data_IF_631222592195
#
_entry.id   IF_631222592195
#
_cell.length_a   1.000
_cell.length_b   1.000
_cell.length_c   1.000
_cell.angle_alpha   90.00
_cell.angle_beta   90.00
_cell.angle_gamma   90.00
#
_symmetry.space_group_name_H-M   'P 1'
#
loop_
_entity.id
_entity.type
_entity.pdbx_description
1 polymer ?
#
# COMPACT_ATOMS: atom_id res chain seq x y z
N UNK A 1 43.77 -20.19 25.93
CA UNK A 1 42.72 -19.11 26.11
C UNK A 1 42.67 -17.85 25.70
N UNK A 2 43.26 -17.46 24.39
CA UNK A 2 43.32 -16.26 23.75
C UNK A 2 41.82 -15.32 24.13
N UNK A 3 41.82 -14.22 24.84
CA UNK A 3 41.39 -13.23 24.99
C UNK A 3 41.61 -12.78 23.89
N UNK A 4 40.23 -12.45 23.40
CA UNK A 4 39.90 -11.65 22.03
C UNK A 4 40.33 -10.01 22.31
N UNK A 5 40.32 -9.49 22.07
CA UNK A 5 40.37 -7.91 21.82
C UNK A 5 39.46 -7.46 22.19
N UNK A 6 39.27 -6.38 23.02
CA UNK A 6 37.95 -5.13 23.30
C UNK A 6 37.31 -5.03 21.67
N UNK A 7 37.94 -4.82 21.13
CA UNK A 7 37.49 -4.58 19.31
C UNK A 7 37.10 -5.96 18.47
N UNK A 8 37.56 -6.80 18.96
CA UNK A 8 37.33 -7.92 18.04
C UNK A 8 35.78 -8.40 18.78
N UNK A 9 35.73 -8.62 20.46
CA UNK A 9 34.62 -8.76 21.09
C UNK A 9 33.51 -8.00 20.30
N UNK A 10 33.86 -6.81 20.44
CA UNK A 10 32.63 -6.10 19.83
C UNK A 10 32.01 -6.22 18.39
N UNK A 11 33.25 -6.83 17.61
CA UNK A 11 33.16 -7.04 16.28
C UNK A 11 32.40 -8.22 15.86
N UNK A 12 32.49 -9.43 16.58
CA UNK A 12 31.78 -10.51 16.86
C UNK A 12 30.32 -10.10 17.31
N UNK A 13 30.15 -9.86 18.35
CA UNK A 13 28.80 -9.42 19.30
C UNK A 13 27.95 -8.67 17.94
N UNK A 14 28.51 -7.61 17.18
CA UNK A 14 27.58 -6.91 16.53
C UNK A 14 27.49 -7.39 15.01
N UNK A 15 28.38 -8.49 14.86
CA UNK A 15 27.42 -9.18 13.85
C UNK A 15 26.38 -10.26 14.03
N UNK A 16 26.61 -10.99 15.25
CA UNK A 16 25.45 -11.90 15.95
C UNK A 16 24.33 -11.30 16.04
N UNK A 17 24.52 -10.04 16.45
CA UNK A 17 23.06 -8.97 16.66
C UNK A 17 22.77 -8.28 15.78
N UNK A 18 23.62 -8.29 14.24
CA UNK A 18 23.28 -7.84 13.17
C UNK A 18 23.17 -5.94 13.26
N UNK A 19 24.15 -5.48 13.85
CA UNK A 19 24.49 -4.43 14.54
C UNK A 19 25.42 -3.68 13.14
N UNK A 20 25.37 -3.39 11.96
CA UNK A 20 26.09 -3.46 10.77
C UNK A 20 26.71 -1.67 10.83
N UNK A 21 26.30 -0.88 11.58
CA UNK A 21 26.71 0.19 11.55
C UNK A 21 27.91 -0.07 12.48
N UNK A 22 28.01 -0.67 13.55
CA UNK A 22 29.01 -0.97 14.67
C UNK A 22 30.01 -1.71 13.67
N UNK A 23 29.57 -2.91 13.04
CA UNK A 23 30.75 -3.90 12.76
C UNK A 23 32.04 -2.85 11.41
N UNK A 24 30.87 -1.60 10.47
CA UNK A 24 31.61 -1.42 9.33
C UNK A 24 32.59 -0.09 9.76
N UNK A 25 31.89 0.80 10.61
CA UNK A 25 32.21 2.20 11.20
C UNK A 25 32.52 2.67 12.38
N UNK A 26 32.56 1.42 13.00
CA UNK A 26 33.35 2.19 14.78
C UNK A 26 33.80 3.12 14.81
N UNK A 27 35.33 2.70 14.03
CA UNK A 27 36.29 3.50 14.10
C UNK A 27 35.75 5.48 13.69
N UNK A 28 34.95 5.44 12.76
CA UNK A 28 34.71 6.64 12.14
C UNK A 28 34.33 7.20 13.52
N UNK A 29 32.95 6.73 14.21
CA UNK A 29 31.80 7.56 15.38
C UNK A 29 33.49 7.43 16.24
N UNK A 30 34.24 6.53 16.55
CA UNK A 30 35.37 7.56 18.18
C UNK A 30 35.97 8.22 17.39
N UNK A 31 36.37 8.19 16.23
CA UNK A 31 37.32 9.55 15.95
C UNK A 31 36.60 10.75 15.68
N UNK A 32 35.10 10.78 15.29
CA UNK A 32 34.26 11.92 15.58
C UNK A 32 33.97 12.30 16.80
N UNK A 33 33.66 11.15 17.50
CA UNK A 33 33.56 11.64 18.66
C UNK A 33 34.54 12.13 19.50
N UNK A 34 36.02 11.84 19.30
CA UNK A 34 37.04 12.39 19.82
C UNK A 34 37.21 13.65 19.26
N UNK A 35 37.06 14.47 18.06
CA UNK A 35 36.95 15.26 17.52
C UNK A 35 35.76 16.72 17.99
N UNK A 36 34.61 16.31 18.49
CA UNK A 36 33.49 16.89 18.84
C UNK A 36 33.34 16.68 20.53
N UNK A 37 34.27 16.11 21.11
CA UNK A 37 34.17 15.82 22.56
C UNK A 37 33.04 15.36 23.36
N UNK A 38 32.87 14.18 22.30
CA UNK A 38 31.38 13.46 22.52
C UNK A 38 31.86 12.50 24.09
N UNK A 39 30.74 12.40 25.18
CA UNK A 39 31.21 11.61 25.88
C UNK A 39 30.60 10.09 25.47
N UNK A 40 31.21 8.93 26.25
CA UNK A 40 30.20 7.35 25.66
C UNK A 40 28.99 7.41 25.33
N UNK A 41 28.20 7.87 26.29
CA UNK A 41 26.82 7.83 26.09
C UNK A 41 26.35 8.54 24.91
N UNK A 42 26.94 9.21 24.48
CA UNK A 42 26.49 10.25 23.29
C UNK A 42 27.15 8.96 21.92
N UNK A 43 27.97 8.81 21.95
CA UNK A 43 28.76 8.00 21.04
C UNK A 43 27.76 6.93 20.60
N UNK A 44 27.85 6.32 21.82
CA UNK A 44 26.37 5.00 21.60
C UNK A 44 25.34 5.23 21.13
N UNK A 45 24.61 6.24 21.03
CA UNK A 45 23.30 7.51 20.79
C UNK A 45 23.41 7.04 19.57
N UNK A 46 24.53 7.89 18.95
CA UNK A 46 24.77 8.37 17.75
C UNK A 46 25.02 7.27 16.72
N UNK A 47 25.61 5.97 17.26
CA UNK A 47 26.01 5.09 16.81
C UNK A 47 24.20 3.74 16.42
N UNK A 48 23.57 3.76 17.63
CA UNK A 48 22.35 3.36 17.43
C UNK A 48 21.09 3.78 16.80
N UNK A 49 21.37 5.25 16.71
CA UNK A 49 20.66 6.42 15.92
C UNK A 49 20.76 5.92 14.28
N UNK A 50 21.70 5.81 13.96
CA UNK A 50 22.24 5.58 12.63
C UNK A 50 21.90 4.01 11.88
N UNK A 51 22.04 2.96 13.35
CA UNK A 51 21.57 1.45 12.84
C UNK A 51 19.94 1.82 12.62
N UNK A 52 19.35 2.55 13.68
CA UNK A 52 17.91 2.41 13.79
C UNK A 52 17.18 2.99 12.31
N UNK A 53 18.07 4.34 11.70
CA UNK A 53 17.66 4.86 10.52
C UNK A 53 17.88 4.24 9.40
N UNK A 54 18.87 2.77 9.61
CA UNK A 54 19.34 2.07 8.28
C UNK A 54 17.97 0.89 8.20
N UNK A 55 17.97 0.64 9.66
CA UNK A 55 16.58 -0.22 9.64
C UNK A 55 15.21 -0.03 9.54
N UNK A 56 14.72 0.93 9.56
CA UNK A 56 13.62 1.84 9.42
C UNK A 56 13.00 1.72 7.86
N UNK A 57 14.42 2.40 7.35
CA UNK A 57 14.74 3.02 5.66
C UNK A 57 14.48 1.08 5.28
N UNK A 58 15.11 0.30 5.26
CA UNK A 58 15.25 -1.12 5.02
C UNK A 58 13.77 -2.02 5.21
N UNK A 59 12.92 -1.53 6.45
CA UNK A 59 11.79 -2.28 6.94
C UNK A 59 10.83 -1.40 5.64
N UNK A 60 10.93 0.25 5.61
CA UNK A 60 9.97 0.37 4.65
C UNK A 60 10.11 0.36 2.88
N UNK A 61 11.27 0.10 2.68
CA UNK A 61 11.38 -0.51 1.34
C UNK A 61 10.99 -2.03 1.25
N UNK A 62 11.18 -2.60 2.10
CA UNK A 62 10.53 -4.14 1.93
C UNK A 62 9.35 -4.20 1.71
N UNK A 63 8.61 -3.44 2.85
CA UNK A 63 6.90 -3.11 2.91
C UNK A 63 6.53 -2.85 1.73
N UNK A 64 7.12 -1.97 0.85
CA UNK A 64 6.87 -1.21 -0.45
C UNK A 64 7.14 -2.44 -1.97
N UNK A 65 8.24 -3.00 -1.48
CA UNK A 65 8.59 -4.33 -2.40
C UNK A 65 7.20 -5.42 -2.19
N UNK A 66 7.76 -5.84 -1.07
CA UNK A 66 6.14 -6.73 -0.67
C UNK A 66 4.91 -6.93 -0.38
N UNK A 67 4.42 -5.56 -0.94
CA UNK A 67 3.06 -4.97 -1.14
C UNK A 67 2.45 -4.81 -2.41
N UNK A 68 3.09 -5.57 -3.21
CA UNK A 68 2.78 -6.44 -4.45
C UNK A 68 2.39 -5.20 -5.84
N UNK A 69 2.77 -3.77 -5.66
CA UNK A 69 2.39 -2.44 -6.56
C UNK A 69 2.73 -3.04 -8.12
N UNK A 70 1.96 -2.88 -8.82
CA UNK A 70 1.78 -3.09 -10.12
C UNK A 70 3.09 -2.02 -10.90
N UNK A 71 3.01 -0.87 -10.49
CA UNK A 71 4.01 0.23 -10.85
C UNK A 71 4.06 0.99 -9.65
N UNK A 72 5.49 2.15 -9.82
CA UNK A 72 5.95 2.68 -8.72
C UNK A 72 4.88 4.00 -9.06
N UNK A 73 3.80 4.73 -8.29
CA UNK A 73 3.57 5.85 -8.66
C UNK A 73 3.25 6.63 -6.79
N UNK A 74 3.88 7.63 -6.96
CA UNK A 74 3.76 8.61 -5.73
C UNK A 74 2.61 9.33 -6.38
N UNK A 75 2.72 10.42 -4.86
CA UNK A 75 1.29 11.40 -4.55
C UNK A 75 2.21 12.59 -5.35
N UNK A 76 3.41 12.49 -4.93
CA UNK A 76 4.02 13.85 -6.20
C UNK A 76 3.78 14.05 -7.86
N UNK A 77 4.03 12.59 -8.07
CA UNK A 77 3.73 12.45 -9.55
C UNK A 77 2.13 12.84 -10.27
N UNK A 78 1.02 12.84 -9.12
CA UNK A 78 0.14 13.23 -9.30
C UNK A 78 -0.16 15.11 -9.79
N UNK A 79 -0.98 15.42 -11.19
CA UNK A 79 -0.89 16.76 -10.85
C UNK A 79 -2.76 16.93 -10.55
N UNK A 80 -2.66 17.43 -9.54
CA UNK A 80 -3.87 17.66 -8.45
C UNK A 80 -4.21 18.38 -9.53
N UNK A 81 -4.55 19.89 -10.13
CA UNK A 81 -5.58 20.10 -11.13
C UNK A 81 -6.29 19.46 -12.17
N UNK A 82 -5.74 18.68 -12.91
CA UNK A 82 -6.13 17.47 -13.89
C UNK A 82 -7.30 16.23 -13.11
N UNK A 83 -6.97 16.24 -11.76
CA UNK A 83 -8.35 15.63 -11.04
C UNK A 83 -9.12 16.06 -10.97
N UNK A 84 -10.47 15.01 -11.20
CA UNK A 84 -11.93 15.33 -10.51
C UNK A 84 -11.85 15.90 -9.67
N UNK A 85 -12.74 17.27 -9.02
CA UNK A 85 -13.33 17.86 -8.25
C UNK A 85 -13.35 16.85 -7.05
N UNK A 86 -14.08 16.10 -6.97
CA UNK A 86 -14.16 15.19 -5.66
C UNK A 86 -13.35 14.80 -5.31
N UNK A 87 -12.22 14.58 -5.98
CA UNK A 87 -10.83 13.57 -5.66
C UNK A 87 -9.95 14.99 -5.17
N UNK A 88 -10.04 16.38 -5.86
CA UNK A 88 -9.04 17.41 -5.36
C UNK A 88 -9.22 17.68 -3.99
N UNK A 89 -10.49 17.82 -3.44
CA UNK A 89 -11.20 18.04 -2.34
C UNK A 89 -10.73 16.92 -1.30
N UNK A 90 -10.97 15.95 -1.40
CA UNK A 90 -10.72 14.41 -0.59
C UNK A 90 -8.73 13.66 -0.39
N UNK A 91 -8.48 14.41 -1.37
CA UNK A 91 -6.21 13.35 -1.25
C UNK A 91 -6.31 14.14 -0.36
N UNK A 92 -6.02 15.59 0.17
CA UNK A 92 -5.46 16.17 1.30
C UNK A 92 -5.48 15.34 2.68
N UNK A 93 -6.66 15.10 3.16
CA UNK A 93 -7.36 14.28 3.59
C UNK A 93 -7.03 12.68 4.02
N UNK A 94 -6.62 11.99 2.64
CA UNK A 94 -6.61 10.50 2.44
C UNK A 94 -5.21 10.40 2.58
N UNK A 95 -4.45 12.00 2.20
CA UNK A 95 -2.70 11.18 2.42
C UNK A 95 -2.47 11.37 4.06
N UNK A 96 -2.96 12.12 5.13
CA UNK A 96 -2.84 12.01 6.71
C UNK A 96 -2.86 10.43 6.51
N UNK A 97 -3.35 9.40 6.42
CA UNK A 97 -3.83 8.05 6.33
C UNK A 97 -4.47 8.15 7.51
N UNK A 98 -5.26 8.78 8.30
CA UNK A 98 -6.36 8.48 9.42
C UNK A 98 -7.24 7.44 8.92
N UNK A 99 -7.64 7.75 7.62
CA UNK A 99 -8.53 6.73 7.27
C UNK A 99 -8.53 5.09 7.55
N UNK A 100 -7.03 4.81 7.33
CA UNK A 100 -5.92 3.67 7.88
C UNK A 100 -6.48 3.34 9.02
N UNK A 101 -5.92 4.22 9.97
CA UNK A 101 -6.12 4.09 11.93
C UNK A 101 -7.31 3.94 12.00
N UNK A 102 -8.13 4.36 11.21
CA UNK A 102 -9.56 4.22 11.54
C UNK A 102 -10.46 3.09 10.90
N UNK A 103 -9.39 2.31 10.26
CA UNK A 103 -10.25 1.32 9.81
C UNK A 103 -11.26 1.82 8.51
N UNK A 104 -11.61 3.38 8.30
CA UNK A 104 -12.63 2.81 7.19
C UNK A 104 -12.22 2.77 5.68
N UNK A 105 -12.99 2.47 4.57
CA UNK A 105 -13.00 2.01 3.13
C UNK A 105 -12.89 3.20 2.44
N UNK A 106 -11.88 3.13 1.07
CA UNK A 106 -12.08 4.15 0.29
C UNK A 106 -12.50 3.69 -0.72
N UNK A 107 -13.41 4.24 -1.82
CA UNK A 107 -14.30 3.43 -3.17
C UNK A 107 -13.96 4.87 -3.90
N UNK A 108 -12.95 4.53 -4.82
CA UNK A 108 -12.70 5.28 -6.28
C UNK A 108 -13.47 4.91 -7.09
N UNK A 109 -14.61 5.50 -7.49
CA UNK A 109 -15.57 4.72 -8.46
C UNK A 109 -15.69 6.11 -10.09
N UNK A 110 -15.49 5.70 -11.08
CA UNK A 110 -15.75 6.50 -12.46
C UNK A 110 -15.05 5.96 -13.48
N UNK A 111 -15.07 6.60 -15.07
CA UNK A 111 -14.66 6.34 -15.60
C UNK A 111 -13.18 5.87 -16.16
N UNK A 112 -12.73 4.83 -16.93
CA UNK A 112 -11.10 4.79 -17.15
C UNK A 112 -10.03 6.21 -17.05
N UNK A 113 -9.43 6.18 -16.97
CA UNK A 113 -8.04 6.64 -17.22
C UNK A 113 -8.17 8.03 -15.99
N UNK A 114 -8.45 8.17 -15.20
CA UNK A 114 -8.90 9.75 -14.35
C UNK A 114 -8.09 8.89 -12.86
N UNK A 115 -7.17 8.39 -13.02
CA UNK A 115 -6.06 8.26 -12.16
C UNK A 115 -6.32 7.51 -10.41
N UNK A 116 -7.29 6.73 -10.87
CA UNK A 116 -8.11 5.76 -9.54
C UNK A 116 -6.51 4.77 -9.12
N UNK A 117 -6.21 4.44 -9.79
CA UNK A 117 -5.32 3.34 -9.77
C UNK A 117 -3.86 4.18 -8.83
N UNK A 118 -3.23 5.33 -9.22
CA UNK A 118 -2.55 6.09 -9.20
C UNK A 118 -2.72 6.61 -8.02
N UNK A 119 -3.95 7.28 -7.41
CA UNK A 119 -4.35 7.37 -6.17
C UNK A 119 -4.08 6.20 -5.30
N UNK A 120 -4.65 5.55 -5.18
CA UNK A 120 -4.65 3.79 -4.83
C UNK A 120 -3.01 3.46 -4.39
N UNK A 121 -2.69 3.23 -5.60
CA UNK A 121 -1.29 3.04 -5.27
C UNK A 121 -0.19 4.30 -4.57
N UNK A 122 -0.07 5.12 -5.03
CA UNK A 122 0.17 6.65 -4.22
C UNK A 122 0.16 6.33 -2.54
N UNK A 123 -1.04 6.20 -2.39
CA UNK A 123 -2.05 6.09 -0.90
C UNK A 123 -1.07 4.86 -0.01
N UNK A 124 -0.84 3.93 -0.87
CA UNK A 124 -0.44 2.29 -1.07
C UNK A 124 1.10 2.52 -0.29
N UNK A 125 2.07 3.36 -0.81
CA UNK A 125 2.98 3.61 -1.38
C UNK A 125 3.44 4.15 0.36
N UNK A 126 2.63 5.49 0.05
CA UNK A 126 2.70 6.13 1.65
C UNK A 126 2.58 5.49 2.86
N UNK A 127 1.68 4.67 2.96
CA UNK A 127 0.89 3.71 3.98
C UNK A 127 2.35 3.02 4.32
N UNK A 128 3.15 2.45 3.35
CA UNK A 128 4.39 1.40 3.55
C UNK A 128 5.25 2.61 4.14
N UNK A 129 5.57 3.54 3.50
CA UNK A 129 6.82 4.48 4.36
C UNK A 129 6.40 5.36 5.88
N UNK A 130 4.97 5.11 5.79
CA UNK A 130 4.69 5.46 7.24
C UNK A 130 4.30 4.02 8.51
N UNK A 131 4.63 3.05 7.12
CA UNK A 131 5.03 1.72 8.30
C UNK A 131 4.08 1.01 8.62
N UNK A 132 3.25 1.31 7.66
CA UNK A 132 1.67 -0.02 7.80
C UNK A 132 2.16 -0.91 6.47
N UNK A 133 1.53 -2.12 6.81
CA UNK A 133 1.38 -3.19 5.80
C UNK A 133 0.42 -3.32 4.93
N UNK A 134 0.47 -3.08 3.79
CA UNK A 134 -0.50 -3.27 2.94
C UNK A 134 0.01 -4.36 1.79
N UNK A 135 -1.46 -4.74 1.10
CA UNK A 135 -1.65 -5.65 0.27
C UNK A 135 -2.07 -4.81 -1.23
N UNK A 136 -1.54 -4.96 -2.50
CA UNK A 136 -2.17 -4.56 -3.27
C UNK A 136 -2.39 -6.06 -4.05
N UNK A 137 -3.82 -5.85 -4.60
CA UNK A 137 -4.33 -6.70 -5.49
C UNK A 137 -5.22 -6.88 -6.69
N UNK A 138 -5.58 -7.10 -8.13
CA UNK A 138 -6.61 -6.90 -8.44
C UNK A 138 -7.87 -7.87 -8.15
N UNK A 139 -9.30 -7.40 -8.25
CA UNK A 139 -10.29 -8.13 -7.99
C UNK A 139 -10.62 -9.25 -8.74
N UNK A 140 -10.04 -9.47 -9.68
CA UNK A 140 -9.82 -10.48 -10.66
C UNK A 140 -8.81 -11.24 -9.83
N UNK A 141 -7.83 -11.17 -9.66
CA UNK A 141 -6.21 -11.89 -9.67
C UNK A 141 -6.88 -12.27 -8.10
N UNK A 142 -7.28 -11.52 -7.20
CA UNK A 142 -7.79 -11.98 -5.91
C UNK A 142 -8.37 -13.25 -5.72
N UNK A 143 -9.63 -13.02 -6.63
CA UNK A 143 -10.97 -14.16 -7.02
C UNK A 143 -10.00 -15.26 -7.62
N UNK A 144 -9.48 -15.55 -8.34
CA UNK A 144 -8.17 -16.57 -8.69
C UNK A 144 -7.72 -17.11 -7.57
N UNK A 145 -6.71 -16.53 -6.23
CA UNK A 145 -6.31 -17.07 -5.46
C UNK A 145 -7.34 -17.61 -4.77
N UNK A 146 -8.23 -16.79 -4.41
CA UNK A 146 -9.44 -17.14 -2.95
C UNK A 146 -9.85 -18.61 -3.69
N UNK A 147 -10.28 -18.52 -5.05
CA UNK A 147 -10.55 -19.96 -5.88
C UNK A 147 -9.37 -21.16 -5.49
N UNK A 148 -8.36 -20.47 -5.83
CA UNK A 148 -7.06 -22.01 -5.92
C UNK A 148 -7.03 -22.39 -4.28
N UNK A 149 -7.32 -21.16 -3.55
CA UNK A 149 -6.56 -21.56 -1.86
C UNK A 149 -7.77 -22.48 -1.27
N UNK A 150 -9.45 -22.27 -1.93
CA UNK A 150 -10.52 -22.67 -1.63
C UNK A 150 -10.48 -24.66 -2.01
N UNK A 151 -9.65 -24.77 -3.74
CA UNK A 151 -9.35 -26.20 -3.71
C UNK A 151 -8.12 -26.96 -2.76
N UNK A 152 -7.63 -25.84 -2.62
CA UNK A 152 -6.30 -26.56 -1.91
C UNK A 152 -6.61 -26.39 -0.24
N UNK A 153 -7.61 -26.38 0.05
CA UNK A 153 -8.17 -26.49 1.80
C UNK A 153 -7.40 -25.59 2.67
N UNK A 154 -6.77 -25.06 1.71
CA UNK A 154 -5.81 -23.40 2.62
C UNK A 154 -5.70 -21.97 2.63
N UNK A 155 -7.32 -21.95 1.92
CA UNK A 155 -8.55 -20.63 2.05
C UNK A 155 -8.09 -20.12 3.76
N UNK A 156 -7.89 -20.88 4.64
CA UNK A 156 -7.84 -20.25 5.81
C UNK A 156 -7.28 -19.50 6.47
N UNK A 157 -6.04 -20.12 5.66
CA UNK A 157 -4.82 -19.12 5.58
C UNK A 157 -4.68 -18.15 5.29
N UNK A 158 -4.88 -17.53 3.76
CA UNK A 158 -5.34 -17.00 3.00
C UNK A 158 -5.61 -16.11 3.80
N UNK A 159 -7.27 -16.21 4.26
CA UNK A 159 -7.89 -15.13 4.60
C UNK A 159 -7.19 -13.99 6.28
N UNK A 160 -6.61 -15.38 7.08
CA UNK A 160 -5.68 -15.16 7.97
C UNK A 160 -4.41 -14.21 8.11
N UNK A 161 -4.00 -13.86 7.03
CA UNK A 161 -3.18 -12.93 5.82
C UNK A 161 -3.86 -11.68 5.74
N UNK A 162 -4.48 -11.76 4.92
CA UNK A 162 -5.49 -10.38 4.30
C UNK A 162 -6.12 -9.65 5.14
N UNK A 163 -6.31 -10.25 6.69
CA UNK A 163 -7.03 -9.49 8.24
C UNK A 163 -6.05 -8.70 8.52
N UNK A 164 -4.73 -9.52 8.47
CA UNK A 164 -3.85 -8.89 9.51
C UNK A 164 -2.94 -7.72 8.40
N UNK A 165 -3.30 -7.17 7.35
CA UNK A 165 -2.71 -6.13 6.71
C UNK A 165 -3.23 -4.49 7.33
N UNK A 166 -2.70 -3.69 7.13
CA UNK A 166 -3.22 -2.34 7.96
C UNK A 166 -4.23 -1.34 6.82
N UNK A 167 -3.72 -1.83 5.44
CA UNK A 167 -4.57 -1.67 4.24
C UNK A 167 -4.75 -2.88 3.15
N UNK A 168 -5.23 -2.85 2.54
CA UNK A 168 -5.74 -4.07 1.17
C UNK A 168 -6.30 -2.93 0.14
N UNK A 169 -5.73 -3.04 -1.36
CA UNK A 169 -6.31 -1.97 -2.05
C UNK A 169 -6.62 -2.61 -3.18
N UNK A 170 -7.53 -2.98 -3.50
CA UNK A 170 -8.49 -3.77 -4.19
C UNK A 170 -8.73 -2.95 -5.78
N UNK A 171 -8.04 -3.27 -6.82
CA UNK A 171 -8.46 -2.72 -8.30
C UNK A 171 -8.58 -3.62 -8.71
N UNK A 172 -9.78 -2.43 -9.63
CA UNK A 172 -10.44 -3.32 -10.89
C UNK A 172 -11.30 -3.88 -10.75
N UNK A 173 -12.37 -3.22 -9.81
CA UNK A 173 -13.76 -4.27 -9.32
C UNK A 173 -14.31 -4.73 -10.39
N UNK A 174 -14.85 -3.45 -11.35
CA UNK A 174 -15.66 -3.56 -12.18
C UNK A 174 -15.46 -4.72 -13.48
N UNK A 175 -14.16 -5.18 -13.67
CA UNK A 175 -14.02 -5.97 -15.03
C UNK A 175 -13.74 -7.19 -14.98
N UNK A 176 -14.53 -8.32 -13.40
CA UNK A 176 -14.90 -9.37 -13.63
C UNK A 176 -16.41 -9.72 -13.52
N UNK A 177 -16.48 -10.75 -14.30
CA UNK A 177 -18.28 -11.47 -14.13
C UNK A 177 -18.05 -12.20 -13.21
N UNK A 178 -18.78 -12.46 -12.33
CA UNK A 178 -18.28 -13.58 -11.24
C UNK A 178 -20.02 -14.49 -11.10
N UNK A 179 -19.73 -15.65 -11.74
CA UNK A 179 -20.08 -16.35 -10.64
C UNK A 179 -21.51 -16.37 -9.27
N UNK A 180 -22.49 -16.60 -9.10
CA UNK A 180 -22.96 -16.87 -7.71
C UNK A 180 -21.98 -17.31 -6.56
N UNK A 181 -21.44 -18.28 -6.73
CA UNK A 181 -20.17 -18.54 -5.78
C UNK A 181 -18.95 -17.59 -5.56
N UNK A 182 -18.13 -17.16 -6.93
CA UNK A 182 -17.39 -16.19 -7.12
C UNK A 182 -18.00 -15.27 -6.53
N UNK A 183 -19.33 -14.51 -6.54
CA UNK A 183 -19.47 -12.95 -5.59
C UNK A 183 -19.54 -13.67 -4.18
N UNK A 184 -19.80 -14.45 -3.87
CA UNK A 184 -20.43 -15.01 -2.67
C UNK A 184 -18.74 -15.02 -1.66
N UNK A 185 -17.56 -15.55 -2.58
CA UNK A 185 -16.37 -16.03 -1.96
C UNK A 185 -15.84 -14.31 -1.96
N UNK A 186 -16.01 -13.68 -3.03
CA UNK A 186 -15.02 -12.04 -2.76
C UNK A 186 -15.91 -11.00 -1.45
N UNK A 187 -17.16 -11.22 -1.60
CA UNK A 187 -17.87 -10.84 -0.40
C UNK A 187 -17.62 -11.42 1.25
N UNK A 188 -17.11 -12.35 0.95
CA UNK A 188 -16.86 -12.96 2.36
C UNK A 188 -15.27 -12.45 2.92
N UNK A 189 -14.67 -12.75 1.26
CA UNK A 189 -12.94 -12.04 1.84
C UNK A 189 -13.12 -10.84 2.35
N UNK A 190 -13.71 -9.87 1.52
CA UNK A 190 -13.84 -7.99 1.61
C UNK A 190 -14.68 -8.11 2.92
N UNK A 191 -15.67 -8.88 3.31
CA UNK A 191 -16.19 -8.81 4.65
C UNK A 191 -15.64 -8.82 5.92
N UNK A 192 -14.18 -9.54 5.59
CA UNK A 192 -13.60 -10.14 6.95
C UNK A 192 -12.88 -8.59 7.54
N UNK A 193 -12.66 -7.67 6.50
CA UNK A 193 -11.76 -6.49 6.81
C UNK A 193 -13.35 -5.28 7.23
N UNK A 194 -14.51 -5.22 6.76
CA UNK A 194 -15.31 -4.15 6.62
C UNK A 194 -15.70 -3.76 7.95
N UNK A 195 -15.16 -2.63 8.48
CA UNK A 195 -15.46 -1.60 9.62
C UNK A 195 -14.32 -2.03 10.52
N UNK A 196 -12.99 -2.71 10.09
CA UNK A 196 -11.74 -3.24 11.61
C UNK A 196 -10.55 -2.91 10.97
N UNK A 197 -10.59 -2.67 9.04
CA UNK A 197 -8.90 -2.21 8.77
C UNK A 197 -9.42 -1.42 7.54
N UNK A 198 -8.57 -0.98 6.90
CA UNK A 198 -9.13 0.15 5.62
C UNK A 198 -8.69 -1.21 4.30
N UNK A 199 -9.35 -0.69 3.68
CA UNK A 199 -9.48 -1.38 2.30
C UNK A 199 -9.94 -0.13 0.64
N UNK A 200 -8.89 -0.14 0.63
CA UNK A 200 -9.26 0.80 -0.86
C UNK A 200 -9.29 0.03 -1.92
N UNK A 201 -11.10 0.54 -2.89
CA UNK A 201 -11.41 -0.26 -4.07
C UNK A 201 -11.45 0.84 -5.15
N UNK A 202 -10.87 0.39 -6.17
CA UNK A 202 -11.42 1.26 -7.28
C UNK A 202 -12.42 0.37 -8.47
N UNK A 203 -12.96 1.07 -9.24
CA UNK A 203 -14.00 0.51 -9.73
C UNK A 203 -14.15 1.83 -11.09
N UNK A 204 -14.73 1.48 -12.39
CA UNK A 204 -15.00 1.81 -13.59
C UNK A 204 -16.71 2.44 -13.52
N UNK A 205 -17.56 1.09 -12.49
CA UNK A 205 -18.65 1.47 -12.28
C UNK A 205 -19.08 1.88 -11.00
N UNK A 206 -20.20 2.42 -11.41
CA UNK A 206 -21.23 2.73 -10.19
C UNK A 206 -21.83 2.05 -9.78
N UNK A 207 -22.46 2.62 -8.92
CA UNK A 207 -22.81 1.49 -7.42
C UNK A 207 -23.92 0.92 -7.87
N UNK A 208 -24.52 1.24 -8.57
CA UNK A 208 -26.15 0.67 -9.21
C UNK A 208 -25.84 -0.37 -10.55
N UNK A 209 -24.64 -0.35 -10.64
CA UNK A 209 -24.21 -1.11 -11.80
C UNK A 209 -23.32 -2.32 -11.11
N UNK A 210 -22.94 -2.24 -9.49
CA UNK A 210 -22.55 -3.96 -9.41
C UNK A 210 -22.84 -5.13 -9.55
N UNK A 211 -24.45 -5.21 -9.81
CA UNK A 211 -25.29 -5.98 -10.42
C UNK A 211 -24.63 -6.30 -11.93
N UNK A 212 -23.70 -6.07 -12.76
CA UNK A 212 -23.20 -6.64 -13.80
C UNK A 212 -22.61 -7.37 -13.27
N UNK A 213 -21.96 -6.99 -12.28
CA UNK A 213 -20.10 -7.69 -11.48
C UNK A 213 -20.80 -9.57 -11.11
N UNK A 214 -21.78 -9.18 -10.48
CA UNK A 214 -22.68 -10.10 -9.61
C UNK A 214 -23.77 -10.04 -9.06
N UNK A 215 -23.90 -11.74 -10.28
CA UNK A 215 -25.71 -11.65 -10.43
C UNK A 215 -26.81 -11.62 -9.22
N UNK A 216 -26.49 -11.83 -8.18
CA UNK A 216 -27.43 -11.77 -7.04
C UNK A 216 -27.69 -10.76 -6.72
N UNK A 217 -28.59 -10.10 -6.45
CA UNK A 217 -29.17 -8.78 -6.26
C UNK A 217 -28.86 -8.70 -4.46
N UNK A 218 -29.27 -9.66 -4.22
CA UNK A 218 -28.89 -9.67 -2.74
C UNK A 218 -27.46 -9.98 -1.84
N UNK A 219 -27.04 -9.88 -2.67
CA UNK A 219 -25.30 -10.50 -2.28
C UNK A 219 -24.84 -8.77 -2.66
N UNK A 220 -25.26 -8.16 -3.75
CA UNK A 220 -24.69 -6.83 -4.28
C UNK A 220 -25.12 -5.86 -3.27
N UNK A 221 -26.27 -5.94 -2.74
CA UNK A 221 -26.81 -4.70 -1.56
C UNK A 221 -25.84 -5.21 -0.48
N UNK A 222 -25.87 -5.74 -0.13
CA UNK A 222 -25.01 -6.08 1.70
C UNK A 222 -23.79 -5.55 1.19
N UNK A 223 -23.13 -6.04 -0.10
CA UNK A 223 -21.48 -5.81 -0.20
C UNK A 223 -20.99 -4.52 -0.27
N UNK A 224 -22.78 -3.48 -1.29
CA UNK A 224 -22.64 -2.04 -1.45
C UNK A 224 -22.68 -1.47 -0.02
N UNK A 225 -23.51 -1.87 0.81
CA UNK A 225 -23.58 -1.35 2.59
C UNK A 225 -22.32 -1.94 2.83
N UNK A 226 -21.17 -2.59 3.10
CA UNK A 226 -20.77 -2.77 3.89
C UNK A 226 -19.22 -1.96 3.82
N UNK A 227 -19.67 -2.21 1.94
CA UNK A 227 -18.15 -1.26 1.70
C UNK A 227 -18.04 0.18 1.78
N UNK A 228 -19.25 0.73 1.54
CA UNK A 228 -19.87 2.00 1.36
C UNK A 228 -20.19 2.71 3.17
N UNK A 229 -20.27 1.74 4.20
CA UNK A 229 -20.73 2.86 5.68
C UNK A 229 -19.39 3.16 5.83
N UNK A 230 -19.57 4.33 6.71
CA UNK A 230 -18.43 5.46 6.64
C UNK A 230 -17.18 5.32 5.73
N UNK A 231 -17.59 5.08 4.67
CA UNK A 231 -16.48 5.05 3.67
C UNK A 231 -16.45 6.49 3.25
N UNK A 232 -14.85 6.76 2.54
CA UNK A 232 -14.88 7.85 1.74
C UNK A 232 -15.13 7.32 -0.02
N UNK A 233 -16.24 8.14 -0.34
CA UNK A 233 -16.88 7.98 -1.78
C UNK A 233 -16.23 8.56 -2.47
N UNK A 234 -15.12 8.82 -3.72
CA UNK A 234 -14.38 9.71 -4.62
C UNK A 234 -15.12 9.60 -5.86
N UNK A 235 -15.81 10.41 -6.10
CA UNK A 235 -16.09 10.16 -8.12
C UNK A 235 -15.12 10.76 -8.50
N UNK A 236 -14.13 9.69 -9.18
CA UNK A 236 -13.35 9.67 -9.86
C UNK A 236 -13.80 9.91 -11.65
N UNK A 237 -14.92 10.44 -11.70
CA UNK A 237 -15.71 10.98 -13.32
C UNK A 237 -15.14 12.19 -13.66
N UNK A 238 -13.94 12.00 -14.81
CA UNK A 238 -13.71 13.27 -15.34
C UNK A 238 -13.16 12.89 -17.01
N UNK A 239 -12.31 13.62 -17.38
CA UNK A 239 -11.37 13.56 -18.83
C UNK A 239 -10.54 12.79 -18.37
N UNK A 240 -10.13 11.78 -19.88
CA UNK A 240 -9.24 10.82 -19.34
C UNK A 240 -7.64 11.21 -19.66
N UNK A 241 -6.34 10.93 -18.54
CA UNK A 241 -5.18 11.47 -19.01
C UNK A 241 -4.33 10.65 -19.83
N UNK A 242 -4.90 9.43 -20.29
CA UNK A 242 -4.11 8.08 -20.93
C UNK A 242 -4.63 8.90 -22.75
N UNK A 243 -6.05 9.84 -22.33
CA UNK A 243 -6.18 10.41 -23.91
C UNK A 243 -5.30 11.51 -24.00
N UNK A 244 -5.66 12.27 -23.28
CA UNK A 244 -4.93 13.78 -23.03
C UNK A 244 -3.00 13.34 -23.32
N UNK A 245 -2.60 12.45 -22.82
CA UNK A 245 -1.28 11.84 -22.89
C UNK A 245 -1.14 12.04 -25.02
N UNK A 246 -1.71 10.98 -25.25
CA UNK A 246 -1.90 10.48 -26.48
C UNK A 246 -2.10 11.55 -27.29
N UNK A 247 -3.28 12.35 -26.76
CA UNK A 247 -3.08 14.01 -27.74
C UNK A 247 -2.01 14.63 -27.79
N UNK A 248 -1.77 14.58 -26.47
CA UNK A 248 -0.10 15.89 -26.41
C UNK A 248 0.96 15.08 -27.60
N UNK A 249 1.17 13.56 -27.30
CA UNK A 249 2.24 12.98 -28.01
C UNK A 249 2.03 12.88 -29.35
N UNK A 250 0.24 12.90 -30.36
CA UNK A 250 0.37 13.19 -31.76
C UNK A 250 0.76 14.83 -32.39
N UNK A 251 0.40 15.80 -31.51
CA UNK A 251 0.63 16.92 -31.16
C UNK A 251 2.30 17.12 -31.48
N UNK A 252 2.99 16.84 -30.72
CA UNK A 252 4.72 16.82 -30.88
C UNK A 252 5.19 15.95 -32.53
N UNK A 253 4.37 15.12 -32.68
CA UNK A 253 4.69 14.36 -33.84
C UNK A 253 4.84 15.39 -35.16
N UNK A 254 3.14 15.74 -35.17
CA UNK A 254 2.92 16.61 -36.50
C UNK A 254 3.04 17.80 -36.53
N UNK A 255 4.34 18.38 -35.65
CA UNK A 255 4.91 19.52 -35.83
C UNK A 255 6.68 19.49 -36.14
N UNK A 256 7.06 17.94 -35.93
CA UNK A 256 8.14 17.98 -36.81
C UNK A 256 7.88 17.15 -38.58
#
# INVERSE_FOLDING_TARGET
>A
MDYLSEKEMITDYARELKINVLQNELEDFITLATQENWGCRTLIARILEKEMEIRVEKRRKQRVRIAGFPQMKYLQELIREDLPKDAQMVIPELETLEFVKEGRNVVLYGNPGTGKTHIATALGIKACMEGYTVFFTSVPHLLTQIRECRSQKSLRQLELRFEKYDMVICDEFGYVSCDKEGGELLFNHLSLRAGKKATIITTNLSFDRWGEIVKDKVLVAAMVDRLTHKAHLVNMSGQSYRVKETQNMRRYVSQK
#
